data_IF_872893429798
#
_entry.id   IF_872893429798
#
_cell.length_a   1.000
_cell.length_b   1.000
_cell.length_c   1.000
_cell.angle_alpha   90.00
_cell.angle_beta   90.00
_cell.angle_gamma   90.00
#
_symmetry.space_group_name_H-M   'P 1'
#
loop_
_entity.id
_entity.type
_entity.pdbx_description
1 polymer ?
#
# COMPACT_ATOMS: atom_id res chain seq x y z
N UNK A 1 -30.28 -23.18 73.89
CA UNK A 1 -29.60 -21.83 73.56
C UNK A 1 -28.37 -22.10 72.42
N UNK A 2 -28.75 -22.59 71.23
CA UNK A 2 -27.14 -22.59 70.82
C UNK A 2 -27.50 -23.13 69.36
N UNK A 3 -28.68 -23.11 68.87
CA UNK A 3 -28.70 -23.82 67.37
C UNK A 3 -29.70 -23.32 66.21
N UNK A 4 -29.42 -21.80 66.31
CA UNK A 4 -30.02 -21.18 65.21
C UNK A 4 -29.43 -20.37 64.62
N UNK A 5 -27.92 -19.78 64.63
CA UNK A 5 -27.40 -18.77 64.22
C UNK A 5 -26.63 -19.51 62.96
N UNK A 6 -26.63 -20.26 62.35
CA UNK A 6 -25.90 -21.35 61.40
C UNK A 6 -26.41 -21.67 59.56
N UNK A 7 -27.95 -21.12 59.58
CA UNK A 7 -28.74 -21.23 58.64
C UNK A 7 -28.72 -19.98 57.62
N UNK A 8 -27.86 -18.90 58.06
CA UNK A 8 -28.71 -17.62 57.34
C UNK A 8 -27.39 -17.70 56.54
N UNK A 9 -26.05 -18.18 56.84
CA UNK A 9 -24.99 -17.67 56.23
C UNK A 9 -24.90 -17.93 54.36
N UNK A 10 -25.36 -19.33 54.26
CA UNK A 10 -25.35 -19.85 52.84
C UNK A 10 -26.02 -19.65 52.07
N UNK A 11 -26.84 -18.40 52.37
CA UNK A 11 -27.99 -18.10 51.07
C UNK A 11 -27.59 -16.79 50.19
N UNK A 12 -25.99 -16.28 50.67
CA UNK A 12 -25.43 -14.82 50.37
C UNK A 12 -24.47 -15.17 49.22
N UNK A 13 -24.16 -16.55 49.19
CA UNK A 13 -23.16 -16.88 48.22
C UNK A 13 -23.81 -17.03 46.77
N UNK A 14 -25.00 -17.84 46.35
CA UNK A 14 -25.19 -17.97 45.06
C UNK A 14 -25.87 -16.93 44.07
N UNK A 15 -25.64 -16.16 44.79
CA UNK A 15 -25.84 -14.66 44.08
C UNK A 15 -25.21 -13.94 42.77
N UNK A 16 -23.71 -14.39 42.97
CA UNK A 16 -22.79 -13.83 42.02
C UNK A 16 -22.39 -14.68 40.53
N UNK A 17 -23.34 -15.53 40.38
CA UNK A 17 -22.23 -16.12 39.61
C UNK A 17 -23.18 -15.88 37.74
N UNK A 18 -24.34 -15.05 38.14
CA UNK A 18 -24.99 -14.75 36.70
C UNK A 18 -24.49 -13.29 36.21
N UNK A 19 -23.32 -13.12 36.11
CA UNK A 19 -22.65 -11.81 34.53
C UNK A 19 -23.15 -12.98 33.65
N UNK A 20 -23.93 -11.53 32.67
CA UNK A 20 -24.52 -12.07 31.45
C UNK A 20 -23.13 -12.03 30.47
N UNK A 21 -23.02 -13.45 29.88
CA UNK A 21 -21.75 -12.92 29.00
C UNK A 21 -22.02 -12.13 28.03
N UNK A 22 -21.50 -10.74 28.07
CA UNK A 22 -21.55 -10.05 27.07
C UNK A 22 -21.50 -10.68 25.64
N UNK A 23 -22.10 -10.83 25.45
CA UNK A 23 -21.91 -11.32 23.57
C UNK A 23 -21.09 -10.46 22.87
N UNK A 24 -19.92 -10.84 22.74
CA UNK A 24 -18.85 -10.55 22.31
C UNK A 24 -19.66 -10.31 20.46
N UNK A 25 -20.06 -9.20 19.72
CA UNK A 25 -20.53 -8.62 18.92
C UNK A 25 -19.25 -8.59 17.90
N UNK A 26 -19.26 -9.90 16.81
CA UNK A 26 -18.79 -10.38 15.89
C UNK A 26 -18.10 -9.29 15.03
N UNK A 27 -16.71 -8.98 15.24
CA UNK A 27 -15.96 -7.75 14.46
C UNK A 27 -15.88 -8.18 13.18
N UNK A 28 -16.65 -7.79 12.19
CA UNK A 28 -15.74 -7.82 10.80
C UNK A 28 -14.41 -7.47 10.52
N UNK A 29 -14.02 -8.18 9.91
CA UNK A 29 -12.12 -8.10 9.68
C UNK A 29 -11.64 -7.81 8.04
N UNK A 30 -11.10 -6.85 7.23
CA UNK A 30 -10.39 -6.97 6.15
C UNK A 30 -9.47 -7.02 5.68
N UNK A 31 -8.69 -7.55 5.18
CA UNK A 31 -7.18 -6.81 5.06
C UNK A 31 -7.10 -6.59 3.71
N UNK A 32 -7.35 -5.72 2.73
CA UNK A 32 -7.07 -5.03 1.26
C UNK A 32 -5.88 -5.42 1.48
N UNK A 33 -5.36 -5.88 -0.01
CA UNK A 33 -3.98 -6.83 -0.09
C UNK A 33 -3.32 -7.49 0.69
N UNK A 34 -3.78 -8.14 1.36
CA UNK A 34 -3.18 -9.59 1.75
C UNK A 34 -2.47 -10.75 1.14
N UNK A 35 -3.48 -10.67 -0.42
CA UNK A 35 -3.20 -11.56 -0.80
C UNK A 35 -1.91 -11.44 -1.31
N UNK A 36 -1.91 -10.02 -2.03
CA UNK A 36 -0.34 -9.96 -3.13
C UNK A 36 0.85 -9.89 -1.98
N UNK A 37 0.31 -9.79 -0.79
CA UNK A 37 1.76 -9.23 0.41
C UNK A 37 2.01 -10.96 0.60
N UNK A 38 0.91 -11.69 0.65
CA UNK A 38 1.51 -13.10 1.19
C UNK A 38 2.37 -14.18 -0.23
N UNK A 39 1.84 -13.42 -1.31
CA UNK A 39 1.98 -14.57 -2.45
C UNK A 39 3.15 -13.85 -3.20
N UNK A 40 3.43 -12.65 -3.35
CA UNK A 40 3.92 -12.21 -4.29
C UNK A 40 5.71 -11.58 -3.19
N UNK A 41 6.63 -11.44 -3.30
CA UNK A 41 8.44 -10.72 -3.06
C UNK A 41 8.58 -9.30 -3.81
N UNK A 42 9.12 -8.42 -3.45
CA UNK A 42 9.29 -6.82 -4.48
C UNK A 42 11.02 -7.39 -4.35
N UNK A 43 10.78 -7.33 -6.37
CA UNK A 43 11.96 -7.23 -7.36
C UNK A 43 13.05 -6.13 -6.53
N UNK A 44 13.83 -6.51 -5.63
CA UNK A 44 15.49 -6.48 -5.54
C UNK A 44 15.96 -6.86 -4.61
N UNK A 45 16.80 -7.82 -5.89
CA UNK A 45 17.23 -9.31 -4.54
C UNK A 45 19.15 -8.83 -4.12
N UNK A 46 19.89 -9.37 -3.61
CA UNK A 46 20.95 -9.48 -2.97
C UNK A 46 21.72 -8.98 -4.35
N UNK A 47 21.71 -9.81 -5.49
CA UNK A 47 22.55 -9.73 -6.85
C UNK A 47 21.97 -8.33 -7.17
N UNK A 48 22.81 -7.87 -7.39
CA UNK A 48 22.94 -6.36 -8.50
C UNK A 48 21.98 -7.38 -9.50
N UNK A 49 21.10 -7.42 -9.86
CA UNK A 49 20.04 -7.46 -10.60
C UNK A 49 19.63 -5.76 -11.21
N UNK A 50 19.26 -5.36 -12.63
CA UNK A 50 19.53 -4.05 -12.60
C UNK A 50 17.78 -4.21 -12.51
N UNK A 51 16.85 -5.04 -12.31
CA UNK A 51 15.40 -5.12 -11.52
C UNK A 51 15.46 -4.62 -10.72
N UNK A 52 15.83 -4.02 -9.44
CA UNK A 52 15.39 -3.47 -8.44
C UNK A 52 14.28 -2.28 -8.54
N UNK A 53 13.13 -2.97 -8.28
CA UNK A 53 11.79 -2.25 -8.59
C UNK A 53 11.62 -1.03 -7.36
N UNK A 54 11.99 0.13 -7.22
CA UNK A 54 11.33 1.32 -6.80
C UNK A 54 10.11 2.23 -7.34
N UNK A 55 9.17 2.45 -5.75
CA UNK A 55 8.93 3.88 -6.17
C UNK A 55 9.00 4.86 -5.23
N UNK A 56 8.63 6.05 -5.76
CA UNK A 56 8.99 7.37 -5.21
C UNK A 56 8.20 8.66 -5.12
N UNK A 57 8.43 9.27 -4.50
CA UNK A 57 7.16 10.72 -4.40
C UNK A 57 6.09 10.90 -4.89
N UNK A 58 5.23 9.49 -4.64
CA UNK A 58 3.85 9.52 -5.11
C UNK A 58 3.38 9.38 -3.92
N UNK A 59 1.73 8.87 -3.99
CA UNK A 59 0.39 8.44 -3.27
C UNK A 59 0.09 7.43 -4.23
N UNK A 60 0.17 6.58 -4.21
CA UNK A 60 -0.53 5.18 -5.25
C UNK A 60 -1.08 4.22 -4.25
N UNK A 61 -2.28 3.62 -5.38
CA UNK A 61 -3.14 2.29 -4.82
C UNK A 61 -3.06 1.53 -5.93
N UNK A 62 -3.44 0.32 -5.72
CA UNK A 62 -3.68 -0.94 -7.13
C UNK A 62 -5.26 -0.71 -7.30
N UNK A 63 -5.12 -0.71 -8.53
CA UNK A 63 -6.65 -0.22 -8.96
C UNK A 63 -6.83 -1.41 -10.59
N UNK A 64 -7.94 -1.85 -10.39
CA UNK A 64 -8.30 -2.45 -11.53
C UNK A 64 -8.26 -2.09 -12.73
N UNK A 65 -8.21 -3.09 -13.87
CA UNK A 65 -8.56 -3.04 -14.98
C UNK A 65 -10.00 -2.79 -15.02
N UNK A 66 -10.57 -2.72 -16.17
CA UNK A 66 -12.24 -2.52 -16.94
C UNK A 66 -12.71 -4.29 -16.20
N UNK A 67 -11.87 -5.06 -16.75
CA UNK A 67 -11.69 -6.83 -16.92
C UNK A 67 -12.13 -7.20 -15.35
N UNK A 68 -11.20 -6.85 -14.73
CA UNK A 68 -11.26 -7.54 -13.58
C UNK A 68 -11.80 -6.69 -12.55
N UNK A 69 -13.01 -7.24 -12.07
CA UNK A 69 -14.13 -6.34 -11.50
C UNK A 69 -13.62 -6.30 -9.55
N UNK A 70 -12.53 -6.61 -9.55
CA UNK A 70 -12.25 -6.98 -7.67
C UNK A 70 -11.67 -5.36 -7.59
N UNK A 71 -12.15 -4.65 -6.40
CA UNK A 71 -11.94 -3.17 -5.89
C UNK A 71 -10.62 -3.59 -4.36
N UNK A 72 -9.81 -4.00 -4.74
CA UNK A 72 -9.01 -4.92 -3.88
C UNK A 72 -8.77 -3.61 -2.73
N UNK A 73 -8.55 -2.51 -3.11
CA UNK A 73 -8.36 -1.51 -1.67
C UNK A 73 -9.34 0.04 -1.60
N UNK A 74 -10.84 -1.08 -2.12
CA UNK A 74 -12.08 0.04 -1.49
C UNK A 74 -12.34 -0.68 -0.43
N UNK A 75 -12.67 0.54 0.98
CA UNK A 75 -13.45 0.38 1.68
C UNK A 75 -14.52 -0.18 1.87
N UNK A 76 -15.47 -1.74 2.01
CA UNK A 76 -16.28 -2.30 1.97
C UNK A 76 -17.77 -1.96 2.84
N UNK A 77 -16.90 -1.26 3.96
CA UNK A 77 -18.15 -0.97 5.37
C UNK A 77 -17.38 -0.10 5.84
N UNK A 78 -17.95 0.94 6.86
CA UNK A 78 -17.29 1.92 7.84
C UNK A 78 -17.00 1.26 8.58
N UNK A 79 -15.72 1.58 8.94
CA UNK A 79 -15.09 1.35 10.26
C UNK A 79 -13.78 1.64 10.76
N UNK A 80 -12.59 1.05 11.14
CA UNK A 80 -11.46 1.76 11.56
C UNK A 80 -10.66 1.00 10.97
N UNK A 81 -9.00 1.69 10.41
CA UNK A 81 -7.95 1.49 9.70
C UNK A 81 -7.01 1.07 11.33
N UNK A 82 -6.83 0.03 11.27
CA UNK A 82 -5.87 -0.27 13.02
C UNK A 82 -4.36 -0.73 12.30
N UNK A 83 -4.46 -1.12 11.43
CA UNK A 83 -2.72 -1.51 11.14
C UNK A 83 -1.99 -1.43 9.80
N UNK A 84 -0.82 -1.57 9.16
CA UNK A 84 -0.76 -1.47 7.29
C UNK A 84 0.79 -2.41 7.60
N UNK A 85 0.94 -3.01 6.65
CA UNK A 85 1.89 -4.03 6.39
C UNK A 85 2.23 -3.73 5.11
N UNK A 86 3.77 -4.10 4.86
CA UNK A 86 4.33 -3.09 3.74
C UNK A 86 5.85 -4.76 3.64
N UNK A 87 5.87 -4.70 2.09
CA UNK A 87 6.97 -6.35 2.04
C UNK A 87 7.86 -5.20 1.41
N UNK A 88 9.19 -5.28 1.94
CA UNK A 88 10.55 -4.58 1.71
C UNK A 88 11.59 -5.17 0.79
N UNK A 89 12.19 -5.10 -0.31
CA UNK A 89 13.23 -5.59 -1.10
C UNK A 89 14.54 -5.41 0.34
N UNK A 90 15.73 -5.49 -0.39
CA UNK A 90 16.76 -5.25 0.85
C UNK A 90 17.98 -4.63 -0.80
N UNK A 91 17.84 -3.46 -0.86
CA UNK A 91 18.14 -2.60 -1.59
C UNK A 91 20.00 -2.92 -1.18
N UNK A 92 21.24 -3.19 -2.26
CA UNK A 92 22.24 -2.92 -1.97
C UNK A 92 22.82 -1.89 -1.73
N UNK A 93 23.79 -1.89 -1.05
CA UNK A 93 24.65 -0.54 -0.58
C UNK A 93 26.24 -0.96 -0.77
N UNK A 94 26.40 -2.17 -1.50
CA UNK A 94 28.03 -2.84 -2.52
C UNK A 94 27.94 -1.93 -3.63
N UNK A 95 28.87 -1.00 -3.97
CA UNK A 95 29.44 -0.35 -5.66
C UNK A 95 29.72 -1.88 -5.97
N UNK A 96 29.31 -1.41 -8.02
CA UNK A 96 29.16 -3.19 -8.22
C UNK A 96 29.85 -1.93 -9.67
N UNK A 97 31.49 -2.46 -10.25
CA UNK A 97 32.30 -1.52 -11.06
C UNK A 97 32.20 0.02 -10.94
N UNK A 98 31.78 0.49 -11.64
CA UNK A 98 31.45 2.34 -11.75
C UNK A 98 30.09 2.78 -11.18
N UNK A 99 29.55 1.44 -10.91
CA UNK A 99 27.84 1.87 -10.47
C UNK A 99 27.54 2.07 -9.08
N UNK A 100 26.78 3.49 -9.09
CA UNK A 100 26.72 3.54 -7.24
C UNK A 100 25.56 2.89 -7.06
N UNK A 101 25.83 2.07 -5.76
CA UNK A 101 24.72 1.41 -5.06
C UNK A 101 23.54 1.60 -5.34
N UNK A 102 22.70 0.45 -5.25
CA UNK A 102 20.90 0.91 -5.31
C UNK A 102 20.77 2.46 -4.17
N UNK A 103 21.35 1.70 -2.87
CA UNK A 103 20.72 2.67 -2.11
C UNK A 103 21.17 3.71 -2.11
N UNK A 104 22.38 4.30 -2.39
CA UNK A 104 22.93 6.44 -2.42
C UNK A 104 22.49 6.34 -3.03
N UNK A 105 22.18 5.44 -4.72
CA UNK A 105 20.98 6.22 -5.87
C UNK A 105 19.98 6.16 -5.42
N UNK A 106 19.08 5.83 -4.93
CA UNK A 106 17.50 6.03 -4.66
C UNK A 106 17.79 7.05 -3.66
N UNK A 107 18.76 7.20 -2.59
CA UNK A 107 18.42 8.50 -1.81
C UNK A 107 19.01 10.09 -2.97
N UNK A 108 19.71 9.81 -3.41
CA UNK A 108 20.10 10.66 -4.34
C UNK A 108 19.14 11.39 -5.34
N UNK A 109 18.27 10.15 -5.59
CA UNK A 109 17.15 10.64 -6.58
C UNK A 109 16.00 11.07 -6.31
N UNK A 110 15.62 10.55 -5.10
CA UNK A 110 14.00 10.76 -4.58
C UNK A 110 14.39 10.86 -3.05
N UNK A 111 15.13 11.58 -2.46
CA UNK A 111 15.21 11.81 -1.26
C UNK A 111 15.59 10.81 -0.21
N UNK A 112 16.17 10.81 0.87
CA UNK A 112 16.24 10.15 1.77
C UNK A 112 15.59 10.43 3.25
N UNK A 113 15.48 9.44 4.83
CA UNK A 113 15.20 8.18 3.86
C UNK A 113 14.07 7.99 3.51
N UNK A 114 13.88 6.59 2.74
CA UNK A 114 13.00 5.69 2.34
C UNK A 114 11.99 6.09 3.74
N UNK A 115 10.94 5.99 3.19
CA UNK A 115 9.60 6.32 3.44
C UNK A 115 8.22 5.89 3.26
N UNK A 116 7.39 5.08 3.99
CA UNK A 116 6.03 5.59 3.21
C UNK A 116 5.00 5.60 4.40
N UNK A 117 3.91 5.63 3.86
CA UNK A 117 2.75 6.23 4.85
C UNK A 117 1.23 5.42 4.22
N UNK A 118 0.06 5.26 4.65
CA UNK A 118 -1.11 4.98 4.43
C UNK A 118 -1.68 6.16 4.66
N UNK A 119 -2.66 6.04 3.52
CA UNK A 119 -3.60 7.70 3.35
C UNK A 119 -4.71 6.92 2.81
N UNK A 120 -5.87 7.69 3.08
CA UNK A 120 -7.11 7.62 3.04
C UNK A 120 -7.52 8.13 2.12
N UNK A 121 -8.46 7.80 0.87
CA UNK A 121 -8.60 9.04 -0.75
C UNK A 121 -10.57 8.35 -0.24
N UNK A 122 -10.94 9.71 -1.33
CA UNK A 122 -12.48 9.59 -1.51
C UNK A 122 -12.52 10.25 -2.79
N UNK A 123 -13.03 9.40 -3.86
CA UNK A 123 -13.20 9.84 -5.09
C UNK A 123 -13.73 10.86 -5.11
N UNK A 124 -13.46 12.33 -5.89
CA UNK A 124 -14.48 13.33 -6.03
C UNK A 124 -15.24 13.48 -7.36
N UNK A 125 -14.44 13.15 -8.32
CA UNK A 125 -14.72 13.14 -9.60
C UNK A 125 -14.20 11.93 -10.38
N UNK A 126 -15.14 11.30 -11.51
CA UNK A 126 -14.77 10.50 -12.12
C UNK A 126 -15.02 11.25 -13.53
N UNK A 127 -13.95 11.56 -14.16
CA UNK A 127 -13.56 11.82 -15.28
C UNK A 127 -12.65 11.12 -15.97
N UNK A 128 -13.48 10.71 -17.48
CA UNK A 128 -13.08 9.40 -18.38
C UNK A 128 -11.74 10.43 -19.06
N UNK A 129 -11.87 11.64 -19.54
CA UNK A 129 -10.35 12.01 -20.28
C UNK A 129 -8.85 11.97 -19.35
N UNK A 130 -9.22 12.60 -18.16
CA UNK A 130 -7.72 12.98 -17.54
C UNK A 130 -7.90 12.48 -16.17
N UNK A 131 -7.95 11.03 -16.25
CA UNK A 131 -8.41 10.06 -15.16
C UNK A 131 -9.06 10.97 -13.78
N UNK A 132 -9.40 9.91 -12.58
CA UNK A 132 -10.06 10.58 -11.48
C UNK A 132 -9.41 11.42 -10.63
N UNK A 133 -10.24 12.12 -9.81
CA UNK A 133 -9.85 12.86 -8.67
C UNK A 133 -9.82 12.65 -7.42
N UNK A 134 -8.84 12.59 -6.63
CA UNK A 134 -9.54 11.89 -5.30
C UNK A 134 -9.08 13.13 -4.03
N UNK A 135 -9.56 13.19 -2.62
CA UNK A 135 -9.32 13.81 -1.99
C UNK A 135 -8.61 13.16 -0.82
N UNK A 136 -7.68 13.84 -0.19
CA UNK A 136 -7.12 12.84 0.89
C UNK A 136 -7.83 13.50 1.84
N UNK A 137 -8.56 12.10 3.00
CA UNK A 137 -9.51 12.07 3.83
C UNK A 137 -9.35 12.08 5.40
N UNK A 138 -8.21 11.00 4.93
CA UNK A 138 -7.28 11.03 6.59
C UNK A 138 -5.93 10.48 5.70
N UNK A 139 -4.65 10.46 6.90
CA UNK A 139 -2.92 9.64 6.93
C UNK A 139 -2.93 8.93 8.02
N UNK A 140 -2.36 8.02 8.13
CA UNK A 140 -1.33 7.93 8.80
C UNK A 140 0.18 8.64 9.31
N UNK A 141 0.56 8.25 10.11
CA UNK A 141 1.94 8.85 10.51
C UNK A 141 3.03 8.31 9.40
N UNK A 142 3.93 8.87 8.24
CA UNK A 142 5.11 8.28 7.86
C UNK A 142 6.12 7.74 8.44
N UNK A 143 6.25 6.27 8.10
CA UNK A 143 7.02 5.60 8.75
C UNK A 143 8.76 5.50 7.75
N UNK A 144 9.61 5.53 9.01
CA UNK A 144 11.14 4.97 7.91
C UNK A 144 11.15 3.30 7.40
N UNK A 145 11.60 3.72 6.54
CA UNK A 145 11.43 1.65 6.32
C UNK A 145 12.98 1.23 6.35
N UNK A 146 14.14 2.51 6.45
CA UNK A 146 15.61 1.27 6.54
C UNK A 146 15.62 0.45 7.17
N UNK A 147 15.21 0.47 8.42
CA UNK A 147 15.64 -0.59 9.51
C UNK A 147 14.45 -2.10 9.14
N UNK A 148 13.79 -2.26 8.11
CA UNK A 148 13.12 -3.22 7.31
C UNK A 148 13.29 -3.87 6.23
N UNK A 149 14.19 -2.82 5.83
CA UNK A 149 14.75 -3.41 4.51
C UNK A 149 14.87 -5.29 4.46
N UNK A 150 14.19 -5.98 3.32
CA UNK A 150 14.27 -7.54 3.18
C UNK A 150 13.26 -8.14 3.81
N UNK A 151 12.49 -7.22 4.44
CA UNK A 151 11.84 -7.72 5.75
C UNK A 151 9.91 -7.10 5.24
N UNK A 152 9.23 -8.43 5.56
CA UNK A 152 7.86 -7.97 5.65
C UNK A 152 7.66 -7.36 6.91
N UNK A 153 7.37 -5.71 7.21
CA UNK A 153 6.81 -4.88 8.60
C UNK A 153 5.49 -4.85 8.44
N UNK A 154 4.63 -4.86 9.68
CA UNK A 154 3.63 -4.06 10.10
C UNK A 154 3.67 -3.70 11.06
N UNK A 155 2.99 -2.03 11.09
CA UNK A 155 2.75 -0.88 11.68
C UNK A 155 1.69 -0.89 12.53
N UNK A 156 1.30 -0.51 13.70
CA UNK A 156 -0.45 -0.69 14.22
C UNK A 156 0.09 0.48 14.35
N UNK A 157 -1.18 1.40 14.49
CA UNK A 157 -1.91 2.41 14.79
C UNK A 157 -1.82 2.92 16.35
N UNK A 158 -1.71 3.50 17.01
CA UNK A 158 -1.74 4.32 18.20
C UNK A 158 -3.09 4.60 17.95
N UNK A 159 -3.35 5.59 16.97
CA UNK A 159 -4.92 5.92 16.45
C UNK A 159 -5.66 5.64 15.56
N UNK A 160 -5.84 4.19 15.34
CA UNK A 160 -7.06 3.89 14.08
C UNK A 160 -7.48 5.15 13.45
N UNK A 161 -7.50 4.70 12.08
CA UNK A 161 -8.23 5.84 11.58
C UNK A 161 -9.59 5.31 11.08
N UNK A 162 -10.61 6.12 11.72
CA UNK A 162 -12.15 6.23 10.68
C UNK A 162 -11.89 6.33 9.34
N UNK A 163 -12.16 5.18 8.52
CA UNK A 163 -12.88 4.82 7.32
C UNK A 163 -14.22 4.52 6.67
N UNK A 164 -14.33 4.92 5.89
CA UNK A 164 -15.75 5.18 5.42
C UNK A 164 -16.05 3.79 3.63
N UNK A 165 -16.96 3.27 3.89
CA UNK A 165 -17.60 2.84 3.02
C UNK A 165 -16.76 3.65 1.31
N UNK A 166 -16.43 2.68 0.34
CA UNK A 166 -15.59 3.69 -0.98
C UNK A 166 -14.52 4.20 -0.64
N UNK A 167 -14.24 4.16 0.48
CA UNK A 167 -13.07 4.57 0.94
C UNK A 167 -11.87 4.07 0.14
N UNK A 168 -10.65 4.78 -0.54
CA UNK A 168 -9.58 3.97 -1.21
C UNK A 168 -8.45 3.69 0.19
N UNK A 169 -7.80 2.73 0.06
CA UNK A 169 -6.54 2.73 0.72
C UNK A 169 -5.15 2.89 0.08
N UNK A 170 -4.56 3.99 0.02
CA UNK A 170 -3.35 4.20 -0.68
C UNK A 170 -1.96 4.10 0.01
N UNK A 171 -0.90 3.70 -0.57
CA UNK A 171 0.37 3.96 -0.31
C UNK A 171 0.29 5.03 -0.26
N UNK A 172 1.31 5.82 0.42
CA UNK A 172 2.08 7.13 0.43
C UNK A 172 3.35 7.20 0.57
N UNK A 173 4.12 7.44 -0.44
CA UNK A 173 5.84 7.10 -0.69
C UNK A 173 6.53 8.55 -0.68
N UNK A 174 6.65 9.10 -0.18
CA UNK A 174 7.42 10.89 0.42
C UNK A 174 8.90 10.58 -0.19
N UNK A 175 9.50 9.59 -0.12
CA UNK A 175 10.75 9.93 -1.06
C UNK A 175 10.63 8.53 -1.76
N UNK A 176 10.95 7.35 -1.03
CA UNK A 176 10.86 5.41 -2.14
C UNK A 176 10.46 4.50 -0.68
N UNK A 177 10.24 3.81 -1.84
CA UNK A 177 10.37 2.49 -1.08
C UNK A 177 10.14 1.48 -1.54
N UNK A 178 11.47 0.36 -1.44
CA UNK A 178 11.27 -0.72 -2.26
C UNK A 178 10.17 -2.26 -2.51
N UNK A 179 9.17 -1.49 -2.32
CA UNK A 179 7.87 -2.56 -2.28
C UNK A 179 7.17 -2.86 -3.81
N UNK A 180 8.08 -2.82 -4.39
CA UNK A 180 7.14 -3.19 -5.55
C UNK A 180 7.48 -4.45 -6.73
N UNK A 181 6.83 -5.40 -6.46
CA UNK A 181 6.93 -6.20 -7.35
C UNK A 181 6.76 -6.39 -9.16
N UNK A 182 7.28 -6.60 -9.88
CA UNK A 182 6.92 -6.88 -11.58
C UNK A 182 7.26 -8.37 -11.78
N UNK A 183 6.58 -8.77 -12.37
CA UNK A 183 6.60 -10.55 -13.68
C UNK A 183 7.79 -10.12 -13.90
N UNK A 184 8.19 -11.51 -14.12
CA UNK A 184 9.92 -11.30 -14.93
C UNK A 184 9.79 -10.81 -16.42
N UNK A 185 8.45 -11.75 -16.81
CA UNK A 185 8.14 -11.22 -18.32
C UNK A 185 7.69 -9.98 -18.54
N UNK A 186 7.73 -9.08 -17.64
CA UNK A 186 7.50 -7.82 -18.20
C UNK A 186 8.65 -7.35 -17.97
N UNK A 187 9.92 -7.33 -18.23
CA UNK A 187 10.92 -6.58 -17.75
C UNK A 187 11.48 -5.88 -18.88
N UNK A 188 11.30 -4.38 -19.38
CA UNK A 188 11.19 -3.63 -20.13
C UNK A 188 12.63 -3.21 -20.37
N UNK A 189 13.56 -3.25 -19.15
CA UNK A 189 14.57 -2.88 -19.14
C UNK A 189 15.87 -3.78 -20.14
N UNK A 190 15.78 -4.61 -19.99
CA UNK A 190 16.75 -5.68 -20.73
C UNK A 190 16.00 -5.66 -22.26
N UNK A 191 16.78 -4.78 -23.21
CA UNK A 191 16.30 -4.08 -24.52
C UNK A 191 16.29 -4.82 -25.49
N UNK A 192 16.84 -6.18 -25.65
CA UNK A 192 16.89 -7.39 -26.67
C UNK A 192 16.37 -8.76 -26.23
N UNK A 193 16.11 -9.06 -25.17
CA UNK A 193 16.17 -10.95 -24.24
C UNK A 193 15.16 -10.99 -23.97
N UNK A 194 14.07 -10.44 -23.54
CA UNK A 194 12.47 -10.82 -23.32
C UNK A 194 11.38 -10.45 -23.62
N UNK A 195 11.73 -10.28 -25.55
CA UNK A 195 10.00 -10.30 -25.72
C UNK A 195 9.85 -11.62 -26.03
N UNK A 196 10.24 -12.57 -24.85
CA UNK A 196 9.73 -14.32 -24.94
C UNK A 196 8.39 -14.25 -24.59
N UNK A 197 7.42 -13.37 -24.30
CA UNK A 197 5.92 -14.03 -24.13
C UNK A 197 5.21 -12.12 -23.44
N UNK A 198 5.16 -11.66 -24.62
CA UNK A 198 4.26 -10.58 -25.01
C UNK A 198 2.67 -10.66 -24.18
N UNK A 199 2.23 -11.87 -24.82
CA UNK A 199 0.81 -12.17 -23.93
C UNK A 199 0.78 -12.66 -22.48
N UNK A 200 2.28 -13.07 -21.68
CA UNK A 200 1.91 -13.22 -20.15
C UNK A 200 2.40 -11.97 -19.30
N UNK A 201 3.12 -11.02 -20.37
CA UNK A 201 3.21 -9.73 -19.76
C UNK A 201 1.99 -8.70 -19.72
N UNK A 202 1.17 -9.14 -20.88
CA UNK A 202 -0.49 -8.69 -21.36
C UNK A 202 -1.29 -9.07 -20.44
N UNK A 203 -1.46 -10.49 -20.17
CA UNK A 203 -1.74 -10.88 -19.30
C UNK A 203 -1.57 -10.01 -17.76
N UNK A 204 -0.57 -9.96 -16.89
CA UNK A 204 -0.04 -9.09 -15.84
C UNK A 204 -0.25 -8.02 -16.03
N UNK A 205 0.25 -6.91 -17.16
CA UNK A 205 -0.69 -5.95 -17.07
C UNK A 205 -2.15 -5.53 -16.76
N UNK A 206 -2.88 -6.71 -17.39
CA UNK A 206 -4.49 -6.44 -17.44
C UNK A 206 -5.05 -6.78 -16.06
N UNK A 207 -3.99 -8.09 -15.10
CA UNK A 207 -4.00 -8.10 -14.32
C UNK A 207 -3.92 -7.40 -12.73
N UNK A 208 -2.57 -6.99 -13.01
CA UNK A 208 -1.84 -5.82 -11.86
C UNK A 208 -1.90 -4.52 -12.35
N UNK A 209 -2.73 -3.60 -11.72
CA UNK A 209 -2.65 -2.04 -12.27
C UNK A 209 -3.12 -1.51 -11.51
N UNK A 210 -1.75 -0.36 -11.52
CA UNK A 210 -2.34 0.45 -9.91
C UNK A 210 -2.30 2.02 -10.77
N UNK A 211 -2.74 2.98 -9.96
CA UNK A 211 -2.67 4.54 -9.67
C UNK A 211 -2.22 5.56 -9.10
N UNK A 212 -1.10 6.17 -9.47
CA UNK A 212 -0.36 7.41 -8.90
C UNK A 212 -1.10 8.45 -8.84
N UNK A 213 -1.14 9.49 -7.90
CA UNK A 213 -0.86 10.97 -7.88
C UNK A 213 -0.16 11.74 -9.27
N UNK A 214 0.46 11.03 -9.73
CA UNK A 214 0.82 11.63 -10.99
C UNK A 214 0.07 12.15 -12.38
N UNK A 215 0.20 13.60 -12.75
CA UNK A 215 -1.20 13.99 -13.79
C UNK A 215 -0.26 13.01 -15.22
N UNK A 216 -0.85 12.86 -15.52
CA UNK A 216 -0.97 12.15 -17.58
C UNK A 216 -0.61 13.49 -18.25
N UNK A 217 0.37 13.11 -18.92
CA UNK A 217 0.60 14.01 -20.13
C UNK A 217 0.21 14.02 -21.04
N UNK A 218 -0.70 13.59 -21.97
CA UNK A 218 -1.37 13.39 -23.66
C UNK A 218 -1.80 12.13 -23.47
N UNK A 219 -2.31 11.70 -24.64
CA UNK A 219 -3.24 10.61 -25.32
C UNK A 219 -2.57 9.59 -26.18
N UNK A 220 -2.53 8.19 -25.44
CA UNK A 220 -2.89 7.89 -24.13
C UNK A 220 -2.06 8.09 -23.34
N UNK A 221 -2.96 7.69 -22.12
CA UNK A 221 -2.20 8.03 -20.66
C UNK A 221 -0.68 7.39 -20.31
N UNK A 222 0.03 7.71 -21.06
CA UNK A 222 1.53 7.32 -20.70
C UNK A 222 1.91 7.87 -19.59
N UNK A 223 2.24 7.07 -18.61
CA UNK A 223 3.18 7.68 -17.10
C UNK A 223 4.58 6.81 -17.50
N UNK A 224 4.68 6.24 -18.50
CA UNK A 224 6.05 6.12 -18.81
C UNK A 224 7.10 6.95 -18.83
N UNK A 225 8.04 6.84 -18.64
CA UNK A 225 9.31 8.62 -18.50
C UNK A 225 9.99 7.95 -19.78
N UNK A 226 9.19 7.89 -20.91
CA UNK A 226 9.87 8.35 -22.25
C UNK A 226 10.66 9.51 -22.04
N UNK A 227 11.71 9.98 -22.28
CA UNK A 227 12.46 11.01 -22.53
C UNK A 227 12.35 12.45 -22.49
N UNK A 228 12.14 12.61 -21.06
CA UNK A 228 12.99 13.40 -20.71
C UNK A 228 14.21 13.10 -19.51
N UNK A 229 14.73 13.86 -19.05
CA UNK A 229 16.34 13.92 -18.06
C UNK A 229 14.81 13.69 -16.88
N UNK A 230 15.62 11.90 -16.46
CA UNK A 230 14.62 11.13 -15.83
C UNK A 230 14.24 12.21 -14.09
N UNK A 231 15.02 13.11 -14.00
CA UNK A 231 15.17 13.83 -12.95
C UNK A 231 14.15 15.23 -12.66
N UNK A 232 13.81 15.68 -13.80
CA UNK A 232 12.80 17.05 -14.02
C UNK A 232 11.67 16.38 -14.11
N UNK A 233 11.06 15.23 -14.49
CA UNK A 233 9.53 14.40 -14.16
C UNK A 233 9.63 14.22 -12.93
N UNK A 234 10.31 13.85 -12.50
CA UNK A 234 10.24 13.18 -10.68
C UNK A 234 10.10 14.20 -9.72
N UNK A 235 10.77 15.08 -9.79
CA UNK A 235 10.56 16.30 -9.23
C UNK A 235 9.39 17.00 -9.20
N UNK A 236 9.21 17.22 -10.12
CA UNK A 236 7.09 17.63 -10.13
C UNK A 236 6.16 16.52 -9.62
N UNK A 237 6.54 15.46 -9.62
CA UNK A 237 5.66 14.40 -8.71
C UNK A 237 5.47 14.65 -6.96
N UNK A 238 4.84 15.04 -6.28
CA UNK A 238 4.36 14.72 -5.04
C UNK A 238 3.57 14.18 -4.87
N UNK A 239 3.87 13.53 -3.44
CA UNK A 239 2.81 12.57 -3.00
C UNK A 239 1.58 13.85 -2.15
N UNK A 240 0.66 12.79 -2.14
CA UNK A 240 -0.71 13.83 -1.14
C UNK A 240 -0.64 13.52 -0.38
N UNK A 241 0.28 14.70 0.56
CA UNK A 241 0.44 14.80 2.05
C UNK A 241 -0.71 15.79 2.79
N UNK A 242 -1.17 16.65 2.24
CA UNK A 242 -2.24 17.53 3.00
C UNK A 242 -3.72 16.96 3.08
N UNK A 243 -4.13 16.95 3.94
CA UNK A 243 -5.47 16.43 3.94
C UNK A 243 -6.40 17.82 3.41
N UNK A 244 -7.59 16.98 3.27
CA UNK A 244 -8.46 17.90 2.04
C UNK A 244 -7.71 18.29 0.97
N UNK A 245 -6.72 18.23 0.72
CA UNK A 245 -6.22 18.23 -0.86
C UNK A 245 -6.65 17.82 -2.13
N UNK A 246 -6.93 17.80 -2.98
CA UNK A 246 -7.40 17.05 -4.12
C UNK A 246 -6.11 16.99 -5.23
N UNK A 247 -6.19 15.88 -5.67
CA UNK A 247 -5.38 15.44 -6.86
C UNK A 247 -6.15 14.62 -7.83
N UNK A 248 -5.36 14.88 -8.61
CA UNK A 248 -5.78 14.24 -10.06
C UNK A 248 -4.53 12.59 -9.83
N UNK A 249 -5.50 11.69 -10.05
CA UNK A 249 -4.48 10.33 -10.28
C UNK A 249 -4.55 9.48 -12.15
N UNK A 250 -3.84 10.13 -12.68
CA UNK A 250 -4.11 10.13 -14.14
C UNK A 250 -2.74 9.22 -14.57
N UNK A 251 -1.69 9.46 -13.73
CA UNK A 251 -1.20 8.07 -13.92
C UNK A 251 -1.44 6.16 -13.91
N UNK A 252 -1.60 5.27 -14.95
CA UNK A 252 -1.91 4.61 -14.99
C UNK A 252 -0.52 3.33 -15.18
N UNK A 253 -0.54 2.22 -14.50
CA UNK A 253 0.72 1.66 -14.07
C UNK A 253 0.16 0.16 -14.15
N UNK A 254 0.17 -0.64 -15.49
CA UNK A 254 0.38 -1.79 -15.72
C UNK A 254 1.45 -3.11 -14.84
N UNK A 255 1.38 -4.42 -14.46
CA UNK A 255 2.15 -5.60 -14.80
C UNK A 255 2.45 -5.08 -13.67
N UNK A 256 2.50 -4.05 -12.56
CA UNK A 256 3.71 -4.45 -11.35
C UNK A 256 2.41 -3.78 -9.91
N UNK A 257 2.99 -4.49 -9.42
CA UNK A 257 2.13 -4.49 -7.40
C UNK A 257 3.20 -3.84 -6.43
N UNK A 258 2.72 -3.23 -5.69
CA UNK A 258 2.63 -2.37 -4.51
C UNK A 258 2.31 -3.39 -3.81
N UNK A 259 3.39 -3.77 -2.66
CA UNK A 259 3.21 -4.84 -2.05
C UNK A 259 2.75 -4.59 -0.54
N UNK A 260 1.87 -3.70 -0.38
CA UNK A 260 1.53 -3.22 1.00
C UNK A 260 0.03 -4.39 0.97
N UNK A 261 -0.35 -3.90 2.40
CA UNK A 261 -1.99 -4.31 2.59
C UNK A 261 -2.31 -3.24 3.93
N UNK A 262 -3.69 -2.97 4.24
CA UNK A 262 -4.07 -2.57 5.55
C UNK A 262 -4.89 -3.55 6.23
N UNK A 263 -5.11 -3.77 7.29
CA UNK A 263 -6.63 -4.55 8.38
C UNK A 263 -7.41 -3.21 8.64
N UNK A 264 -8.78 -3.67 8.41
CA UNK A 264 -9.67 -2.98 8.87
C UNK A 264 -10.84 -3.45 9.53
N UNK A 265 -11.34 -3.33 10.64
CA UNK A 265 -12.47 -3.84 11.31
C UNK A 265 -12.81 -3.08 11.70
N UNK A 266 -14.52 -3.74 11.01
CA UNK A 266 -16.03 -2.98 11.16
C UNK A 266 -16.54 -3.44 12.67
N UNK A 267 -17.69 -2.52 12.99
CA UNK A 267 -19.05 -3.21 13.68
C UNK A 267 -19.71 -4.11 13.02
#
# INVERSE_FOLDING_TARGET
AGTLTLLLGLLAVAACLFTPAAEAKSTKRVTPGAKNLSSLKPNCGRDFSRDCAVEGKLTAFQSLSAKYKTRNFVVPWNGKLVSWSISLAQPTRKRIGDNLAQFPAFNLIFGAPAQAGISILREVQKRKKHGPRYKLVRKAPVEILNPYFGSRVTFVLDQPLNVFKDNIVALTIPTWAPALWKPKACNWMVEFADVLNPERCARATQRYTWRGSRVSRGEPATCELRNPPANEQLQKTAPQTRIDSIRRYGCYYGGNVLLYSATIVGR
#
